data_IF_008118304133
#
_entry.id   IF_008118304133
#
_cell.length_a   1.000
_cell.length_b   1.000
_cell.length_c   1.000
_cell.angle_alpha   90.00
_cell.angle_beta   90.00
_cell.angle_gamma   90.00
#
_symmetry.space_group_name_H-M   'P 1'
#
loop_
_entity.id
_entity.type
_entity.pdbx_description
1 polymer ?
#
# COMPACT_ATOMS: atom_id res chain seq x y z
N UNK A 1 5.35 6.21 -18.89
CA UNK A 1 6.25 5.94 -17.85
C UNK A 1 5.80 5.16 -16.73
N UNK A 2 6.03 3.68 -16.22
CA UNK A 2 5.85 3.10 -15.74
C UNK A 2 6.62 3.27 -14.31
N UNK A 3 5.73 3.89 -13.34
CA UNK A 3 6.26 4.25 -12.11
C UNK A 3 5.93 2.45 -10.80
N UNK A 4 7.63 2.38 -11.32
CA UNK A 4 8.05 1.04 -10.59
C UNK A 4 8.04 1.06 -9.00
N UNK A 5 7.17 0.95 -8.46
CA UNK A 5 7.25 1.36 -7.05
C UNK A 5 8.16 0.33 -6.20
N UNK A 6 8.40 -0.89 -7.30
CA UNK A 6 9.58 -1.83 -6.77
C UNK A 6 10.85 -1.05 -6.77
N UNK A 7 11.05 -0.11 -7.29
CA UNK A 7 12.56 0.73 -7.73
C UNK A 7 12.66 1.71 -6.75
N UNK A 8 11.32 2.37 -6.55
CA UNK A 8 11.43 3.62 -5.66
C UNK A 8 10.91 3.51 -4.13
N UNK A 9 9.92 2.77 -3.81
CA UNK A 9 9.13 2.73 -3.55
C UNK A 9 8.11 4.39 -2.57
N UNK A 10 8.15 5.23 -3.16
CA UNK A 10 8.09 6.83 -2.90
C UNK A 10 6.17 6.78 -2.95
N UNK A 11 5.55 6.29 -4.21
CA UNK A 11 4.34 6.35 -3.30
C UNK A 11 3.73 5.50 -1.86
N UNK A 12 4.39 4.96 -1.52
CA UNK A 12 4.30 4.17 -0.45
C UNK A 12 4.48 4.66 0.76
N UNK A 13 5.47 5.63 0.82
CA UNK A 13 6.09 6.62 1.87
C UNK A 13 5.90 8.13 1.85
N UNK A 14 5.38 8.62 0.86
CA UNK A 14 5.05 9.71 0.37
C UNK A 14 3.83 10.61 1.52
N UNK A 15 2.54 9.80 2.09
CA UNK A 15 1.77 10.21 3.40
C UNK A 15 1.26 8.90 3.98
N UNK A 16 0.84 9.73 5.45
CA UNK A 16 0.08 8.32 5.98
C UNK A 16 -1.49 8.35 5.76
N UNK A 17 -1.94 9.27 4.80
CA UNK A 17 -3.34 8.83 3.85
C UNK A 17 -3.47 8.76 2.90
N UNK A 18 -2.32 7.72 2.25
CA UNK A 18 -2.10 7.19 1.23
C UNK A 18 -1.33 5.77 1.88
N UNK A 19 -1.54 4.81 0.39
CA UNK A 19 -2.44 4.94 -0.60
C UNK A 19 -4.16 4.73 0.15
N UNK A 20 -4.81 5.54 -0.46
CA UNK A 20 -6.31 4.84 -0.09
C UNK A 20 -7.59 4.05 -0.87
N UNK A 21 -8.09 3.40 -0.34
CA UNK A 21 -9.30 2.99 -0.79
C UNK A 21 -10.36 3.79 -1.92
N UNK A 22 -10.14 3.70 -2.86
CA UNK A 22 -11.13 4.40 -3.57
C UNK A 22 -12.13 3.84 -4.15
N UNK A 23 -12.46 2.98 -5.17
CA UNK A 23 -13.88 2.39 -5.93
C UNK A 23 -13.63 0.49 -5.85
N UNK A 24 -13.22 0.38 -5.06
CA UNK A 24 -12.90 -0.99 -4.90
C UNK A 24 -13.90 -1.84 -4.39
N UNK A 25 -14.24 -2.94 -4.29
CA UNK A 25 -15.57 -3.99 -4.15
C UNK A 25 -14.90 -3.71 -2.71
N UNK A 26 -15.71 -4.13 -1.65
CA UNK A 26 -15.39 -4.75 -0.27
C UNK A 26 -15.26 -6.17 -0.06
N UNK A 27 -15.26 -7.05 -1.13
CA UNK A 27 -15.05 -8.45 -1.29
C UNK A 27 -13.64 -8.10 -1.54
N UNK A 28 -12.87 -7.28 -2.25
CA UNK A 28 -11.52 -7.43 -2.88
C UNK A 28 -10.87 -6.91 -1.49
N UNK A 29 -11.43 -5.81 -0.26
CA UNK A 29 -11.01 -5.35 0.27
C UNK A 29 -10.64 -6.11 1.62
N UNK A 30 -11.78 -6.98 1.91
CA UNK A 30 -11.55 -8.36 2.65
C UNK A 30 -10.53 -9.40 2.62
N UNK A 31 -10.06 -9.49 1.09
CA UNK A 31 -8.60 -9.96 1.31
C UNK A 31 -7.84 -9.47 1.53
N UNK A 32 -7.49 -8.23 1.44
CA UNK A 32 -6.33 -8.12 2.08
C UNK A 32 -6.58 -7.81 3.60
N UNK A 33 -5.36 -8.64 4.80
CA UNK A 33 -5.63 -8.36 5.57
C UNK A 33 -5.38 -7.38 6.72
N UNK A 34 -6.67 -8.01 7.72
CA UNK A 34 -6.57 -6.35 8.40
C UNK A 34 -5.34 -5.90 9.07
N UNK A 35 -4.49 -6.74 9.58
CA UNK A 35 -3.36 -5.62 9.98
C UNK A 35 -2.35 -4.65 9.12
N UNK A 36 -2.89 -4.93 7.32
CA UNK A 36 -2.29 -4.29 6.74
C UNK A 36 -3.48 -3.17 6.33
N UNK A 37 -4.24 -3.41 7.36
CA UNK A 37 -5.81 -2.37 6.25
C UNK A 37 -6.18 -1.05 7.85
N UNK A 38 -6.23 0.04 7.57
CA UNK A 38 -6.45 1.30 8.47
C UNK A 38 -7.68 0.89 9.22
N UNK A 39 -7.47 1.64 10.70
CA UNK A 39 -8.61 1.29 11.36
C UNK A 39 -9.80 1.96 11.20
N UNK A 40 -9.77 2.67 10.08
CA UNK A 40 -11.20 3.57 9.80
C UNK A 40 -11.16 3.04 8.05
N UNK A 41 -10.90 1.77 7.59
CA UNK A 41 -10.83 0.91 6.36
C UNK A 41 -10.97 1.53 4.91
N UNK A 42 -10.22 3.11 5.41
CA UNK A 42 -10.04 4.11 4.53
C UNK A 42 -9.06 4.22 3.02
N UNK A 43 -8.03 2.90 4.07
CA UNK A 43 -6.71 2.54 2.81
C UNK A 43 -6.81 1.64 4.02
N UNK A 44 -4.51 1.42 3.33
CA UNK A 44 -3.62 0.71 3.97
C UNK A 44 -3.05 1.79 4.81
N UNK A 45 -3.03 0.67 6.05
CA UNK A 45 -2.25 0.83 6.95
C UNK A 45 -1.08 1.73 7.02
N UNK A 46 -0.30 2.42 7.31
CA UNK A 46 0.48 2.96 7.35
C UNK A 46 1.01 3.47 8.91
N UNK A 47 2.79 2.84 9.06
CA UNK A 47 3.20 3.48 10.30
C UNK A 47 3.70 4.53 10.04
N UNK A 48 3.48 5.91 10.62
CA UNK A 48 3.77 7.51 10.07
C UNK A 48 4.00 7.71 8.75
N UNK A 49 4.71 7.77 7.98
CA UNK A 49 4.48 7.55 6.84
C UNK A 49 4.71 6.80 5.54
N UNK A 50 5.00 5.51 6.75
CA UNK A 50 4.97 4.59 5.49
C UNK A 50 4.50 2.78 6.40
N UNK A 51 4.10 2.99 4.69
CA UNK A 51 2.52 1.52 4.21
C UNK A 51 3.50 0.76 4.95
N UNK A 52 2.70 0.03 5.83
CA UNK A 52 2.57 -1.52 6.52
C UNK A 52 2.62 -2.61 5.82
N UNK A 53 2.58 -2.88 4.55
CA UNK A 53 3.15 -3.84 3.59
C UNK A 53 4.26 -3.48 2.79
N UNK A 54 5.06 -2.23 3.63
CA UNK A 54 6.09 -2.24 2.34
C UNK A 54 7.19 -3.08 2.55
N UNK A 55 7.82 -3.56 1.93
CA UNK A 55 9.28 -4.12 2.63
C UNK A 55 10.57 -3.16 1.61
N UNK A 56 11.53 -3.50 2.61
CA UNK A 56 12.94 -2.99 1.86
C UNK A 56 13.28 -1.31 1.59
N UNK A 57 13.72 -0.50 1.31
CA UNK A 57 14.55 0.17 1.36
C UNK A 57 13.87 1.33 0.18
N UNK A 58 13.41 2.65 0.63
CA UNK A 58 13.03 3.54 -0.38
C UNK A 58 14.08 4.34 -0.82
N UNK A 59 13.76 4.35 -2.39
CA UNK A 59 14.98 4.93 -3.44
C UNK A 59 16.10 3.72 -3.59
N UNK A 60 15.61 2.63 -3.13
CA UNK A 60 16.62 1.46 -3.18
C UNK A 60 16.10 0.50 -3.64
N UNK A 61 15.90 -0.50 -3.90
CA UNK A 61 14.68 -1.90 -3.51
C UNK A 61 13.38 -2.14 -2.62
N UNK A 62 11.99 -1.92 -2.67
CA UNK A 62 11.35 -1.77 -1.73
C UNK A 62 10.63 -3.19 -3.15
N UNK A 63 9.49 -3.42 -1.57
CA UNK A 63 8.62 -4.54 -2.46
C UNK A 63 6.88 -4.82 -1.52
N UNK A 64 5.75 -4.73 -1.80
CA UNK A 64 4.93 -4.94 -1.29
C UNK A 64 4.81 -6.59 -0.71
N UNK A 65 4.81 -6.75 0.53
CA UNK A 65 3.85 -7.86 1.18
C UNK A 65 3.01 -8.57 0.79
N UNK A 66 2.14 -7.76 0.23
CA UNK A 66 0.77 -8.18 -0.38
C UNK A 66 0.57 -8.15 -1.55
N UNK A 67 1.77 -8.66 -2.39
CA UNK A 67 1.72 -8.33 -4.31
C UNK A 67 0.29 -8.31 -4.75
N UNK A 68 -0.10 -9.48 -4.10
CA UNK A 68 -1.13 -10.52 -5.14
C UNK A 68 -1.95 -9.77 -4.87
N UNK A 69 -2.33 -9.10 -3.91
CA UNK A 69 -3.49 -8.60 -2.71
C UNK A 69 -3.48 -7.18 -2.70
N UNK A 70 -2.64 -6.99 -3.35
CA UNK A 70 -2.56 -5.27 -3.73
C UNK A 70 -3.67 -4.87 -4.11
N UNK A 71 -4.48 -3.60 -3.65
CA UNK A 71 -5.19 -2.59 -4.06
C UNK A 71 -5.38 -2.32 -5.15
N UNK A 72 -6.08 -1.87 -5.81
CA UNK A 72 -6.27 -1.20 -7.01
C UNK A 72 -5.33 0.24 -7.49
N UNK A 73 -5.88 0.73 -6.17
CA UNK A 73 -4.47 1.87 -6.26
C UNK A 73 -3.18 1.91 -6.07
N UNK A 74 -2.79 1.01 -5.91
CA UNK A 74 -1.17 0.22 -5.55
C UNK A 74 -1.11 -0.96 -6.78
N UNK A 75 -1.55 -0.83 -7.73
CA UNK A 75 -1.63 -1.90 -9.04
C UNK A 75 -0.62 -1.00 -9.73
#
# INVERSE_FOLDING_TARGET
MLFDCQSCGACCSYSAAWPRFSTEADEQLDRIPEKYVSADLSGMRCDGVRCAALTGEIGKHTACGIYELRPDVCR
#
